data_IF_869596145257
#
_entry.id   IF_869596145257
#
_cell.length_a   1.000
_cell.length_b   1.000
_cell.length_c   1.000
_cell.angle_alpha   90.00
_cell.angle_beta   90.00
_cell.angle_gamma   90.00
#
_symmetry.space_group_name_H-M   'P 1'
#
loop_
_entity.id
_entity.type
_entity.pdbx_description
1 polymer ?
#
# COMPACT_ATOMS: atom_id res chain seq x y z
N UNK A 1 34.60 48.13 -51.10
CA UNK A 1 33.40 48.20 -51.56
C UNK A 1 32.52 48.52 -50.36
N UNK A 2 32.05 50.13 -50.43
CA UNK A 2 31.28 50.51 -49.34
C UNK A 2 29.57 49.26 -48.80
N UNK A 3 29.39 48.82 -47.75
CA UNK A 3 28.20 48.31 -47.79
C UNK A 3 27.60 49.39 -46.91
N UNK A 4 26.43 49.37 -47.76
CA UNK A 4 25.23 50.15 -47.86
C UNK A 4 23.98 49.42 -46.67
N UNK A 5 23.87 50.58 -45.56
CA UNK A 5 23.06 50.47 -44.10
C UNK A 5 21.86 50.79 -44.70
N UNK A 6 20.58 49.60 -44.85
CA UNK A 6 19.65 49.98 -44.91
C UNK A 6 18.44 50.31 -44.27
N UNK A 7 18.16 51.51 -43.69
CA UNK A 7 17.37 51.99 -42.83
C UNK A 7 16.07 51.06 -42.93
N UNK A 8 15.65 50.25 -41.53
CA UNK A 8 14.21 50.04 -41.63
C UNK A 8 13.04 50.46 -41.71
N UNK A 9 12.11 50.55 -42.33
CA UNK A 9 10.81 51.31 -42.51
C UNK A 9 9.84 51.54 -41.19
N UNK A 10 9.46 52.98 -41.47
CA UNK A 10 9.31 53.42 -40.07
C UNK A 10 7.94 52.40 -39.38
N UNK A 11 7.34 51.84 -38.05
CA UNK A 11 6.60 51.16 -37.64
C UNK A 11 5.05 52.23 -37.59
N UNK A 12 4.44 51.58 -38.47
CA UNK A 12 2.68 52.03 -38.52
C UNK A 12 2.70 52.24 -36.69
N UNK A 13 2.08 53.16 -36.14
CA UNK A 13 1.15 54.02 -34.88
C UNK A 13 0.02 52.64 -34.31
N UNK A 14 0.72 51.94 -33.75
CA UNK A 14 0.01 50.85 -33.17
C UNK A 14 -1.45 50.85 -32.65
N UNK A 15 -2.60 51.00 -32.95
CA UNK A 15 -4.00 51.62 -32.80
C UNK A 15 -4.27 51.48 -31.16
N UNK A 16 -4.87 52.08 -30.28
CA UNK A 16 -5.13 52.52 -29.17
C UNK A 16 -5.86 51.29 -28.47
N UNK A 17 -5.82 50.69 -27.50
CA UNK A 17 -6.74 49.47 -26.89
C UNK A 17 -7.97 49.75 -27.33
N UNK A 18 -8.64 49.51 -28.08
CA UNK A 18 -10.45 49.40 -28.25
C UNK A 18 -10.88 49.06 -26.88
N UNK A 19 -12.51 50.23 -26.30
CA UNK A 19 -12.66 49.70 -25.56
C UNK A 19 -13.03 47.95 -25.02
N UNK A 20 -13.14 47.51 -23.78
CA UNK A 20 -13.44 46.29 -23.60
C UNK A 20 -14.99 45.58 -24.16
N UNK A 21 -14.73 44.96 -24.72
CA UNK A 21 -16.32 44.71 -25.46
C UNK A 21 -16.90 43.66 -24.20
N UNK A 22 -18.38 44.29 -24.29
CA UNK A 22 -19.50 43.85 -23.07
C UNK A 22 -18.98 42.35 -23.50
N UNK A 23 -18.54 41.82 -22.05
CA UNK A 23 -18.80 40.73 -22.06
C UNK A 23 -19.95 39.91 -22.73
N UNK A 24 -20.20 38.87 -23.78
CA UNK A 24 -21.40 38.61 -24.18
C UNK A 24 -22.09 37.77 -23.08
N UNK A 25 -23.50 38.53 -22.59
CA UNK A 25 -24.42 38.34 -21.73
C UNK A 25 -24.91 36.60 -22.09
N UNK A 26 -24.02 35.88 -21.40
CA UNK A 26 -23.98 34.63 -20.89
C UNK A 26 -25.22 34.34 -21.03
N UNK A 27 -25.93 33.61 -21.60
CA UNK A 27 -27.38 32.86 -21.14
C UNK A 27 -27.66 32.04 -19.46
N UNK A 28 -28.71 32.32 -19.23
CA UNK A 28 -29.03 31.72 -18.04
C UNK A 28 -28.69 30.10 -17.65
N UNK A 29 -28.66 29.64 -18.83
CA UNK A 29 -28.58 28.20 -18.91
C UNK A 29 -26.78 27.86 -18.71
N UNK A 30 -26.09 28.74 -19.23
CA UNK A 30 -24.32 28.55 -19.45
C UNK A 30 -24.10 28.87 -18.22
N UNK A 31 -24.37 30.07 -17.16
CA UNK A 31 -24.06 30.52 -16.54
C UNK A 31 -24.36 29.35 -15.16
N UNK A 32 -25.65 28.77 -15.11
CA UNK A 32 -25.78 27.64 -14.26
C UNK A 32 -25.02 26.54 -14.66
N UNK A 33 -24.72 25.80 -15.76
CA UNK A 33 -23.76 24.54 -16.26
C UNK A 33 -22.60 24.98 -15.50
N UNK A 34 -22.04 26.59 -15.57
CA UNK A 34 -20.81 27.00 -15.02
C UNK A 34 -20.71 27.02 -13.56
N UNK A 35 -21.80 27.17 -13.23
CA UNK A 35 -21.99 26.91 -11.59
C UNK A 35 -21.72 25.70 -10.94
N UNK A 36 -22.58 25.13 -11.86
CA UNK A 36 -22.57 23.25 -11.46
C UNK A 36 -20.87 22.64 -11.42
N UNK A 37 -20.57 23.30 -13.04
CA UNK A 37 -19.18 22.73 -12.86
C UNK A 37 -18.18 23.31 -11.46
N UNK A 38 -18.40 24.16 -11.56
CA UNK A 38 -17.56 25.00 -10.32
C UNK A 38 -17.92 24.22 -9.28
N UNK A 39 -18.82 24.21 -8.72
CA UNK A 39 -19.31 23.00 -7.52
C UNK A 39 -19.04 21.57 -7.43
N UNK A 40 -19.20 21.27 -8.45
CA UNK A 40 -18.45 19.80 -8.65
C UNK A 40 -16.58 19.67 -8.59
N UNK A 41 -16.31 21.09 -8.98
CA UNK A 41 -14.87 20.77 -9.04
C UNK A 41 -14.26 21.17 -7.85
N UNK A 42 -14.99 22.49 -6.82
CA UNK A 42 -14.88 22.27 -5.53
C UNK A 42 -15.13 21.24 -4.51
N UNK A 43 -15.96 20.49 -4.19
CA UNK A 43 -16.65 19.45 -3.53
C UNK A 43 -15.54 18.04 -3.78
N UNK A 44 -14.98 18.10 -5.11
CA UNK A 44 -13.72 17.10 -5.48
C UNK A 44 -12.50 17.64 -4.93
N UNK A 45 -11.87 19.01 -5.33
CA UNK A 45 -11.05 19.81 -4.72
C UNK A 45 -10.82 19.72 -3.49
N UNK A 46 -11.50 19.95 -2.54
CA UNK A 46 -11.83 19.68 -1.10
C UNK A 46 -12.46 18.90 -0.23
N UNK A 47 -12.49 18.17 -0.86
CA UNK A 47 -13.00 16.46 -0.51
C UNK A 47 -12.01 16.44 0.80
N UNK A 48 -12.67 15.42 1.91
CA UNK A 48 -12.05 15.69 3.17
C UNK A 48 -10.87 13.98 2.80
N UNK A 49 -10.69 13.50 1.38
CA UNK A 49 -9.44 12.72 1.68
C UNK A 49 -7.96 13.11 0.74
N UNK A 50 -8.44 14.56 0.63
CA UNK A 50 -7.49 15.31 -0.13
C UNK A 50 -6.79 16.23 1.11
N UNK A 51 -7.67 16.49 2.41
CA UNK A 51 -7.17 17.28 3.30
C UNK A 51 -5.67 16.98 3.72
N UNK A 52 -5.00 17.93 3.69
CA UNK A 52 -3.37 17.86 4.74
C UNK A 52 -3.66 16.99 6.36
N UNK A 53 -2.61 16.08 5.89
CA UNK A 53 -2.95 14.71 7.20
C UNK A 53 -3.74 13.77 6.88
N UNK A 54 -4.45 13.68 5.80
CA UNK A 54 -5.15 12.21 5.34
C UNK A 54 -4.81 11.34 5.50
N UNK A 55 -4.88 10.14 6.47
CA UNK A 55 -4.55 8.92 6.28
C UNK A 55 -5.55 8.26 5.55
N UNK A 56 -4.75 7.45 4.86
CA UNK A 56 -5.47 6.26 4.00
C UNK A 56 -5.89 4.94 4.53
N UNK A 57 -6.91 4.60 3.88
CA UNK A 57 -7.76 3.04 4.78
C UNK A 57 -6.46 2.42 4.89
N UNK A 58 -6.73 1.95 6.16
CA UNK A 58 -5.76 0.60 6.83
C UNK A 58 -5.76 -0.40 5.77
N UNK A 59 -4.92 -1.22 5.52
CA UNK A 59 -4.70 -2.65 4.62
C UNK A 59 -5.31 -3.15 5.33
N UNK A 60 -6.44 -4.06 4.41
CA UNK A 60 -6.85 -5.34 5.33
C UNK A 60 -6.66 -6.44 5.35
N UNK A 61 -7.02 -7.88 5.67
CA UNK A 61 -6.32 -8.90 5.33
C UNK A 61 -6.96 -9.37 4.66
N UNK A 62 -5.82 -10.02 3.38
CA UNK A 62 -6.14 -10.93 2.17
C UNK A 62 -6.18 -12.33 2.48
N UNK A 63 -7.41 -12.68 1.62
CA UNK A 63 -8.18 -14.14 1.93
C UNK A 63 -6.80 -15.18 1.78
N UNK A 64 -7.02 -15.58 2.55
CA UNK A 64 -5.50 -16.85 3.02
C UNK A 64 -5.32 -17.47 1.57
N UNK A 65 -6.18 -18.13 0.97
CA UNK A 65 -5.95 -18.49 -0.73
C UNK A 65 -4.83 -17.76 -1.40
N UNK A 66 -4.57 -16.47 -1.05
CA UNK A 66 -4.09 -15.48 -1.71
C UNK A 66 -2.23 -15.98 -1.57
N UNK A 67 -2.07 -16.16 -1.28
CA UNK A 67 -0.71 -16.54 -0.44
C UNK A 67 -0.33 -17.78 -0.74
N UNK A 68 -1.48 -18.89 -0.36
CA UNK A 68 -1.03 -20.58 -0.62
C UNK A 68 -0.90 -21.05 -2.18
N UNK A 69 -1.43 -20.29 -3.08
CA UNK A 69 -1.79 -19.65 -4.58
C UNK A 69 -0.29 -19.25 -5.01
N UNK A 70 -0.06 -18.27 -4.25
CA UNK A 70 1.53 -17.70 -4.97
C UNK A 70 2.78 -18.57 -4.45
N UNK A 71 2.64 -19.10 -3.64
CA UNK A 71 3.57 -19.96 -3.38
C UNK A 71 3.49 -21.26 -3.82
N UNK A 72 2.69 -21.97 -4.08
CA UNK A 72 2.74 -22.87 -5.03
C UNK A 72 2.80 -22.87 -6.66
N UNK A 73 2.32 -21.59 -7.34
CA UNK A 73 2.87 -21.08 -8.44
C UNK A 73 4.31 -20.71 -8.32
N UNK A 74 5.24 -20.40 -7.15
CA UNK A 74 6.51 -19.84 -7.83
C UNK A 74 7.56 -21.22 -7.30
N UNK A 75 7.15 -21.87 -6.47
CA UNK A 75 7.82 -23.65 -6.47
C UNK A 75 8.70 -23.39 -5.92
N UNK A 76 9.82 -23.97 -6.53
CA UNK A 76 11.26 -23.94 -6.74
C UNK A 76 12.17 -23.02 -7.05
N UNK A 77 11.41 -22.03 -7.86
CA UNK A 77 11.71 -20.65 -9.42
C UNK A 77 12.60 -21.35 -10.37
N UNK A 78 12.42 -22.75 -10.43
CA UNK A 78 13.04 -22.81 -12.10
C UNK A 78 12.51 -22.51 -13.37
N UNK A 79 11.54 -22.27 -12.96
CA UNK A 79 10.38 -21.78 -14.25
C UNK A 79 11.00 -20.30 -14.81
N UNK A 80 10.99 -20.21 -15.72
CA UNK A 80 11.86 -18.74 -16.24
C UNK A 80 10.73 -17.58 -16.32
N UNK A 81 9.58 -18.24 -15.94
CA UNK A 81 8.34 -16.76 -15.92
C UNK A 81 8.81 -16.47 -14.31
N UNK A 82 9.29 -16.94 -13.40
CA UNK A 82 9.66 -16.03 -12.37
C UNK A 82 10.96 -15.62 -12.38
N UNK A 83 11.80 -15.53 -13.61
CA UNK A 83 13.01 -14.97 -13.81
C UNK A 83 13.35 -13.38 -12.76
N UNK A 84 12.75 -12.63 -12.81
CA UNK A 84 12.26 -11.60 -12.29
C UNK A 84 12.73 -11.24 -10.53
N UNK A 85 11.97 -12.33 -10.08
CA UNK A 85 11.74 -12.29 -8.54
C UNK A 85 12.75 -13.55 -7.52
N UNK A 86 13.69 -13.76 -8.00
CA UNK A 86 14.88 -14.79 -8.11
C UNK A 86 15.64 -13.91 -7.20
N UNK A 87 15.63 -12.91 -7.62
CA UNK A 87 16.85 -11.57 -6.48
C UNK A 87 15.75 -10.92 -5.57
N UNK A 88 14.54 -10.90 -5.33
CA UNK A 88 14.04 -10.87 -3.87
C UNK A 88 14.12 -11.62 -3.50
N UNK A 89 13.92 -13.07 -3.58
CA UNK A 89 13.96 -14.21 -2.67
C UNK A 89 15.80 -13.86 -2.55
N UNK A 90 16.61 -13.92 -3.22
CA UNK A 90 17.96 -13.77 -2.44
C UNK A 90 18.00 -12.73 -1.72
N UNK A 91 17.54 -11.34 -1.73
CA UNK A 91 17.48 -10.55 -0.65
C UNK A 91 16.63 -10.45 0.35
N UNK A 92 15.84 -11.25 0.36
CA UNK A 92 14.82 -11.94 1.58
C UNK A 92 15.55 -12.74 2.70
N UNK A 93 16.46 -13.35 2.34
CA UNK A 93 16.98 -14.43 2.80
C UNK A 93 18.39 -13.35 4.04
N UNK A 94 17.99 -12.22 4.03
CA UNK A 94 18.80 -11.34 4.97
C UNK A 94 17.93 -11.10 6.55
N UNK A 95 16.51 -11.79 6.11
CA UNK A 95 15.57 -10.98 7.24
C UNK A 95 14.97 -12.54 7.69
N UNK A 96 15.91 -13.71 6.81
CA UNK A 96 15.32 -14.98 7.20
C UNK A 96 15.05 -15.43 8.64
N UNK A 97 16.69 -15.21 9.76
CA UNK A 97 16.44 -14.99 11.28
C UNK A 97 15.31 -14.33 12.05
N UNK A 98 14.29 -13.27 11.29
CA UNK A 98 13.52 -12.89 12.10
C UNK A 98 12.48 -13.32 12.15
N UNK A 99 12.10 -13.96 10.67
CA UNK A 99 11.31 -14.71 10.36
C UNK A 99 10.84 -16.11 11.06
N UNK A 100 12.12 -16.87 11.44
CA UNK A 100 12.51 -18.09 12.03
C UNK A 100 12.43 -17.58 13.54
N UNK A 101 12.41 -16.50 13.77
CA UNK A 101 12.30 -16.00 15.55
C UNK A 101 10.69 -15.87 15.49
N UNK A 102 9.89 -15.06 14.91
CA UNK A 102 8.55 -15.06 14.94
C UNK A 102 7.77 -16.29 14.92
N UNK A 103 8.07 -16.91 14.45
CA UNK A 103 7.49 -18.56 14.04
C UNK A 103 7.67 -19.31 15.52
N UNK A 104 8.82 -19.58 15.81
CA UNK A 104 9.25 -20.04 17.06
C UNK A 104 8.61 -19.42 18.20
N UNK A 105 8.30 -18.11 18.16
CA UNK A 105 7.70 -17.56 19.28
C UNK A 105 6.38 -17.81 19.23
N UNK A 106 6.05 -18.42 18.14
CA UNK A 106 4.48 -18.53 18.07
C UNK A 106 3.86 -20.22 18.36
N UNK A 107 5.02 -20.76 18.57
CA UNK A 107 4.53 -22.09 18.22
C UNK A 107 3.23 -22.74 19.04
N UNK A 108 2.25 -23.78 18.24
CA UNK A 108 1.33 -24.27 19.18
C UNK A 108 1.56 -24.38 20.71
N UNK A 109 0.84 -24.00 21.60
CA UNK A 109 1.08 -24.90 22.95
C UNK A 109 0.66 -26.46 23.39
N UNK A 110 0.87 -26.92 23.74
CA UNK A 110 0.58 -28.75 23.83
C UNK A 110 -0.98 -28.91 24.21
N UNK A 111 -1.63 -27.97 24.86
CA UNK A 111 -3.15 -28.14 24.73
C UNK A 111 -3.76 -27.54 23.81
N UNK A 112 -3.36 -27.05 22.65
CA UNK A 112 -3.74 -26.27 21.56
C UNK A 112 -3.71 -27.26 20.53
N UNK A 113 -4.85 -27.80 19.47
CA UNK A 113 -4.96 -28.37 18.57
C UNK A 113 -4.42 -27.73 17.24
N UNK A 114 -4.64 -26.52 17.17
CA UNK A 114 -4.71 -25.60 15.93
C UNK A 114 -4.27 -24.14 16.47
N UNK A 115 -3.53 -23.78 16.02
CA UNK A 115 -3.18 -22.14 16.18
C UNK A 115 -2.83 -21.14 14.96
N UNK A 116 -4.28 -20.49 14.80
CA UNK A 116 -4.04 -19.79 13.69
C UNK A 116 -3.37 -18.07 13.47
N UNK A 117 -2.59 -17.71 13.01
CA UNK A 117 -1.76 -16.53 13.20
C UNK A 117 -1.79 -15.63 12.02
N UNK A 118 -2.03 -14.39 12.25
CA UNK A 118 -1.75 -13.54 11.35
C UNK A 118 -0.62 -13.57 10.80
N UNK A 119 -0.51 -13.56 9.44
CA UNK A 119 1.23 -13.38 8.63
C UNK A 119 0.99 -11.97 7.53
N UNK A 120 2.35 -11.62 7.90
CA UNK A 120 2.62 -10.44 7.03
C UNK A 120 3.45 -11.05 5.72
N UNK A 121 3.03 -10.82 4.30
CA UNK A 121 4.26 -11.92 3.52
C UNK A 121 4.31 -11.12 2.27
N UNK A 122 5.87 -10.72 1.64
CA UNK A 122 5.97 -10.40 0.57
C UNK A 122 5.10 -10.91 -0.59
N UNK A 123 4.68 -9.93 -1.15
CA UNK A 123 3.32 -9.82 -2.40
C UNK A 123 4.34 -11.07 -3.32
N UNK A 124 5.38 -11.59 -3.70
CA UNK A 124 5.77 -12.46 -4.19
C UNK A 124 6.36 -14.17 -3.68
N UNK A 125 5.53 -13.88 -2.57
CA UNK A 125 5.91 -15.40 -1.78
C UNK A 125 7.22 -15.28 -1.16
N UNK A 126 8.02 -14.10 -1.32
CA UNK A 126 9.61 -14.57 -0.87
C UNK A 126 9.74 -15.20 0.34
N UNK A 127 9.18 -14.53 1.17
CA UNK A 127 9.10 -14.86 2.83
C UNK A 127 7.99 -14.43 3.12
N UNK A 128 7.69 -14.93 4.62
CA UNK A 128 6.03 -14.48 5.94
C UNK A 128 6.82 -14.86 6.74
N UNK A 129 6.11 -13.57 7.46
CA UNK A 129 6.60 -13.31 8.78
C UNK A 129 5.33 -13.51 9.76
N UNK A 130 5.71 -14.07 10.80
CA UNK A 130 4.00 -14.11 11.79
C UNK A 130 4.14 -12.85 12.03
N UNK A 131 3.19 -12.07 12.22
CA UNK A 131 2.37 -10.48 12.73
C UNK A 131 2.01 -10.66 14.12
N UNK A 132 2.24 -11.67 14.95
CA UNK A 132 1.89 -11.70 16.59
C UNK A 132 2.81 -11.73 17.40
N UNK A 133 2.53 -11.40 19.15
CA UNK A 133 3.59 -11.35 20.02
C UNK A 133 2.76 -12.25 20.99
N UNK A 134 2.55 -13.66 21.39
CA UNK A 134 2.06 -14.22 22.45
C UNK A 134 2.22 -13.55 23.43
N UNK A 135 0.71 -12.99 23.74
CA UNK A 135 0.42 -12.33 24.95
C UNK A 135 -0.39 -13.14 26.02
N UNK A 136 0.20 -13.69 27.04
CA UNK A 136 -0.17 -14.94 27.68
C UNK A 136 -0.44 -14.14 29.58
N UNK A 137 -1.45 -14.22 30.29
CA UNK A 137 -1.76 -14.23 31.58
C UNK A 137 -0.99 -15.25 32.06
N UNK A 138 -0.14 -14.80 33.12
CA UNK A 138 0.83 -15.56 33.82
C UNK A 138 0.18 -16.65 34.58
N UNK A 139 -1.10 -16.53 35.12
CA UNK A 139 -1.15 -17.32 36.46
C UNK A 139 -1.95 -18.03 35.51
N UNK A 140 -2.76 -18.26 34.34
CA UNK A 140 -3.23 -19.42 33.95
C UNK A 140 -2.31 -20.23 33.16
N UNK A 141 -1.10 -19.24 32.84
CA UNK A 141 0.24 -20.08 32.03
C UNK A 141 0.68 -21.10 32.99
N UNK A 142 1.17 -20.63 33.63
CA UNK A 142 1.86 -21.36 34.78
C UNK A 142 0.57 -22.76 35.19
N UNK A 143 -1.02 -22.37 35.27
CA UNK A 143 -1.75 -23.29 35.75
C UNK A 143 -1.29 -24.54 34.79
N UNK A 144 -1.44 -24.23 33.41
CA UNK A 144 -1.52 -24.81 32.31
C UNK A 144 -0.34 -25.92 32.18
N UNK A 145 0.57 -25.46 31.87
CA UNK A 145 2.13 -26.28 32.26
C UNK A 145 1.73 -26.72 33.69
N UNK A 146 1.06 -26.75 34.57
CA UNK A 146 1.05 -27.53 36.05
C UNK A 146 0.67 -28.75 35.35
N UNK A 147 -0.78 -28.65 34.83
CA UNK A 147 -1.62 -29.89 34.26
C UNK A 147 -1.21 -30.89 33.46
N UNK A 148 -0.23 -29.59 32.21
CA UNK A 148 0.47 -30.76 31.03
C UNK A 148 2.02 -31.68 32.00
N UNK A 149 2.53 -31.22 32.76
CA UNK A 149 3.21 -31.61 33.77
C UNK A 149 2.63 -33.42 34.57
N UNK A 150 1.47 -33.05 34.59
CA UNK A 150 0.66 -34.09 35.31
C UNK A 150 0.47 -34.78 34.89
N UNK A 151 -0.14 -34.76 33.47
CA UNK A 151 -0.40 -35.61 32.48
C UNK A 151 0.48 -36.15 31.67
N UNK A 152 1.65 -35.55 31.45
CA UNK A 152 2.89 -36.16 30.63
C UNK A 152 3.39 -37.19 31.96
N UNK A 153 3.99 -36.95 33.30
CA UNK A 153 3.72 -38.01 34.34
C UNK A 153 3.07 -39.08 34.16
N UNK A 154 2.01 -39.07 34.86
CA UNK A 154 1.30 -40.33 34.30
C UNK A 154 0.99 -40.91 32.94
N UNK A 155 1.17 -40.54 31.80
CA UNK A 155 1.66 -40.96 30.61
C UNK A 155 2.50 -42.12 30.18
N UNK A 156 4.07 -41.20 31.53
CA UNK A 156 4.99 -42.36 31.35
C UNK A 156 4.93 -43.42 32.19
N UNK A 157 4.20 -43.33 33.22
CA UNK A 157 4.47 -44.72 34.29
C UNK A 157 3.79 -45.82 33.84
#
# INVERSE_FOLDING_TARGET
AATQMQIPPPMAPIPPPGPPKPDPVLSQEKLMEKAQKWSQLQTKRFAEKRKFGFIDAQKEDMPPEHIRKIIRDHGDMTSRKYRHDKRVYLGALKYMPHAVMKLLENMPMPWEQIRDVPVLYHITGAITFVNEIPWVIEPVYIAQWGTMWIMMRREKR
#
